data_IF_490052292483
#
_entry.id   IF_490052292483
#
_cell.length_a   1.000
_cell.length_b   1.000
_cell.length_c   1.000
_cell.angle_alpha   90.00
_cell.angle_beta   90.00
_cell.angle_gamma   90.00
#
_symmetry.space_group_name_H-M   'P 1'
#
loop_
_entity.id
_entity.type
_entity.pdbx_description
1 polymer ?
#
# COMPACT_ATOMS: atom_id res chain seq x y z
N UNK A 1 16.24 7.75 6.69
CA UNK A 1 15.89 7.78 4.82
C UNK A 1 16.02 6.48 4.23
N UNK A 2 15.14 6.68 3.81
CA UNK A 2 14.75 4.82 3.17
C UNK A 2 15.74 4.83 1.87
N UNK A 3 16.06 3.53 2.02
CA UNK A 3 17.27 3.29 0.98
C UNK A 3 16.18 3.03 -0.57
N UNK A 4 17.03 3.30 -2.07
CA UNK A 4 16.57 3.26 -2.66
C UNK A 4 17.14 2.46 -4.04
N UNK A 5 16.31 1.42 -4.55
CA UNK A 5 16.48 0.74 -4.95
C UNK A 5 16.04 1.27 -6.79
N UNK A 6 17.05 1.15 -7.83
CA UNK A 6 16.61 1.25 -9.05
C UNK A 6 16.22 0.59 -9.99
N UNK A 7 15.70 -0.83 -9.46
CA UNK A 7 15.31 -1.67 -9.86
C UNK A 7 13.94 -2.01 -9.98
N UNK A 8 13.47 -1.57 -8.51
CA UNK A 8 12.17 -1.60 -8.08
C UNK A 8 11.83 -0.37 -8.67
N UNK A 9 12.22 0.48 -8.54
CA UNK A 9 11.73 1.82 -9.58
C UNK A 9 11.25 1.57 -10.88
N UNK A 10 11.84 0.63 -11.25
CA UNK A 10 11.42 1.00 -12.80
C UNK A 10 10.18 -0.41 -12.92
N UNK A 11 10.13 -1.25 -11.74
CA UNK A 11 8.99 -2.00 -11.82
C UNK A 11 7.81 -1.65 -11.14
N UNK A 12 7.95 -0.36 -9.96
CA UNK A 12 6.63 0.53 -9.36
C UNK A 12 5.91 0.76 -10.46
N UNK A 13 6.88 1.64 -11.83
CA UNK A 13 6.86 2.45 -12.79
C UNK A 13 5.39 1.13 -13.76
N UNK A 14 5.92 -0.18 -13.67
CA UNK A 14 5.09 -1.04 -14.45
C UNK A 14 4.16 -1.29 -13.56
N UNK A 15 3.82 -1.55 -12.39
CA UNK A 15 3.15 -1.38 -11.71
C UNK A 15 1.71 -0.49 -11.70
N UNK A 16 1.88 0.68 -11.56
CA UNK A 16 1.17 1.52 -11.80
C UNK A 16 0.39 2.13 -13.13
N UNK A 17 1.33 1.43 -14.31
CA UNK A 17 0.28 1.18 -15.64
C UNK A 17 -0.56 -0.19 -15.56
N UNK A 18 -0.12 -0.79 -14.56
CA UNK A 18 -0.71 -2.21 -14.68
C UNK A 18 -1.79 -2.55 -13.50
N UNK A 19 -2.09 -1.39 -12.70
CA UNK A 19 -3.05 -1.28 -11.58
C UNK A 19 -4.12 -2.11 -11.86
N UNK A 20 -4.62 -2.61 -11.05
CA UNK A 20 -5.87 -3.44 -10.74
C UNK A 20 -7.04 -2.39 -10.81
N UNK A 21 -8.49 -2.89 -11.07
CA UNK A 21 -9.53 -2.22 -10.35
C UNK A 21 -9.94 -2.43 -9.25
N UNK A 22 -9.71 -3.22 -8.51
CA UNK A 22 -9.87 -2.28 -7.02
C UNK A 22 -8.38 -1.57 -6.70
N UNK A 23 -7.27 -1.33 -6.74
CA UNK A 23 -6.40 -0.27 -6.41
C UNK A 23 -6.36 0.53 -7.59
N UNK A 24 -7.06 0.71 -8.74
CA UNK A 24 -7.52 2.12 -9.10
C UNK A 24 -8.24 2.48 -8.48
N UNK A 25 -9.96 1.69 -8.33
CA UNK A 25 -10.75 2.53 -7.18
C UNK A 25 -10.58 3.01 -6.47
N UNK A 26 -9.55 2.43 -5.36
CA UNK A 26 -9.07 3.28 -3.87
C UNK A 26 -8.23 4.64 -4.75
N UNK A 27 -7.22 4.22 -5.34
CA UNK A 27 -6.56 5.56 -5.69
C UNK A 27 -7.21 6.88 -5.87
N UNK A 28 -8.58 6.19 -7.06
CA UNK A 28 -9.33 7.94 -7.19
C UNK A 28 -10.07 8.22 -6.19
N UNK A 29 -10.05 7.29 -5.02
CA UNK A 29 -10.37 8.19 -3.62
C UNK A 29 -9.35 8.89 -2.91
N UNK A 30 -8.44 8.94 -2.85
CA UNK A 30 -7.23 9.33 -1.89
C UNK A 30 -6.51 10.18 -2.69
N UNK A 31 -6.09 10.05 -3.81
CA UNK A 31 -5.07 11.08 -4.71
C UNK A 31 -5.57 12.13 -4.41
N UNK A 32 -5.13 13.36 -4.87
CA UNK A 32 -5.28 14.96 -4.94
C UNK A 32 -5.41 15.08 -3.65
N UNK A 33 -5.10 14.80 -2.60
CA UNK A 33 -5.58 15.42 -1.21
C UNK A 33 -6.48 15.23 -0.67
N UNK A 34 -7.03 14.66 -1.44
CA UNK A 34 -8.86 14.46 -1.31
C UNK A 34 -8.88 13.91 0.40
N UNK A 35 -8.13 13.43 1.33
CA UNK A 35 -8.46 12.90 2.47
C UNK A 35 -7.16 13.54 2.98
N UNK A 36 -8.31 14.95 3.99
CA UNK A 36 -7.78 16.08 5.08
C UNK A 36 -6.74 16.43 4.38
N UNK A 37 -6.29 16.59 3.45
CA UNK A 37 -5.61 17.18 2.46
C UNK A 37 -3.88 16.68 2.44
N UNK A 38 -3.51 15.07 2.97
CA UNK A 38 -3.32 14.07 2.92
C UNK A 38 -2.65 13.49 1.43
N UNK A 39 -1.36 13.79 1.02
CA UNK A 39 -0.62 13.13 -0.10
C UNK A 39 -0.60 11.90 -0.57
N UNK A 40 -1.07 11.39 -1.15
CA UNK A 40 -0.79 9.88 -1.43
C UNK A 40 -0.15 9.52 -2.26
N UNK A 41 0.99 8.51 -2.47
CA UNK A 41 1.69 8.08 -3.30
C UNK A 41 1.32 6.72 -3.90
N UNK A 42 1.31 6.16 -5.30
CA UNK A 42 0.95 4.55 -5.55
C UNK A 42 2.20 4.39 -5.76
N UNK A 43 2.24 2.80 -5.41
CA UNK A 43 3.43 1.73 -5.88
C UNK A 43 4.72 2.35 -5.84
N UNK A 44 4.94 2.85 -4.23
CA UNK A 44 6.31 3.44 -3.44
C UNK A 44 6.93 2.49 -3.36
N UNK A 45 8.45 3.20 -3.50
CA UNK A 45 9.37 1.94 -3.55
C UNK A 45 9.87 2.21 -1.79
N UNK A 46 9.53 0.96 -0.84
CA UNK A 46 9.78 1.64 0.68
C UNK A 46 11.04 0.32 0.89
N UNK A 47 12.36 1.15 0.88
CA UNK A 47 13.41 -0.23 1.42
C UNK A 47 13.60 -1.42 0.04
N UNK A 48 13.26 -2.23 0.09
CA UNK A 48 13.62 -3.53 -0.85
C UNK A 48 11.98 -4.25 -1.27
N UNK A 49 10.76 -3.22 -0.73
CA UNK A 49 9.75 -3.72 -1.29
C UNK A 49 8.46 -2.43 -2.26
N UNK A 50 8.04 -2.66 -2.29
CA UNK A 50 6.38 -1.59 -3.13
C UNK A 50 5.31 -1.94 -2.48
N UNK A 51 4.84 -1.02 -1.64
CA UNK A 51 3.26 -0.57 -1.14
C UNK A 51 2.49 -0.15 -2.15
N UNK A 52 1.58 -0.36 -2.29
CA UNK A 52 0.07 -0.09 -3.02
C UNK A 52 0.28 1.22 -3.11
N UNK A 53 0.16 1.74 -1.65
CA UNK A 53 0.06 3.52 -1.51
C UNK A 53 0.56 3.72 0.08
N UNK A 54 0.90 5.13 0.05
CA UNK A 54 2.19 5.24 0.99
C UNK A 54 1.48 6.96 1.42
N UNK A 55 1.57 7.49 2.48
CA UNK A 55 1.41 8.60 2.93
C UNK A 55 2.99 8.91 4.14
N UNK A 56 3.52 9.95 3.55
CA UNK A 56 4.46 9.73 4.45
C UNK A 56 4.48 10.80 5.34
N UNK A 57 3.54 11.88 5.03
CA UNK A 57 2.83 12.52 6.51
C UNK A 57 2.02 11.53 7.61
N UNK A 58 1.39 10.98 7.44
CA UNK A 58 0.80 9.92 8.35
C UNK A 58 1.39 8.74 8.45
N UNK A 59 2.69 8.46 7.79
CA UNK A 59 3.58 7.36 7.88
C UNK A 59 2.56 6.10 8.05
N UNK A 60 2.17 5.83 6.89
CA UNK A 60 0.86 5.01 6.69
C UNK A 60 1.14 4.31 5.27
N UNK A 61 0.99 3.00 5.34
CA UNK A 61 1.09 2.52 3.37
C UNK A 61 -0.58 1.36 4.29
N UNK A 62 -1.09 2.02 2.75
CA UNK A 62 -2.35 0.77 2.32
C UNK A 62 -2.26 0.01 1.37
N UNK A 63 -2.67 -1.13 1.34
CA UNK A 63 -2.31 -2.43 0.62
C UNK A 63 -4.01 -3.25 0.59
N UNK A 64 -4.03 -3.31 -1.01
CA UNK A 64 -5.30 -3.93 -1.50
C UNK A 64 -4.78 -5.68 -1.85
N UNK A 65 -5.49 -6.43 -1.29
CA UNK A 65 -4.53 -7.70 -1.09
C UNK A 65 -5.89 -8.58 -1.87
N UNK A 66 -5.45 -8.70 -3.22
CA UNK A 66 -6.32 -9.50 -4.19
C UNK A 66 -6.32 -10.92 -4.27
N UNK A 67 -5.24 -11.30 -3.61
CA UNK A 67 -4.60 -12.53 -4.06
C UNK A 67 -4.20 -13.64 -2.68
N UNK A 68 -4.65 -14.33 -2.45
CA UNK A 68 -4.29 -15.05 -0.74
C UNK A 68 -3.09 -16.15 -1.59
N UNK A 69 -1.90 -15.95 -1.28
CA UNK A 69 -1.16 -16.66 -1.13
C UNK A 69 -0.79 -17.68 -0.08
N UNK A 70 -1.23 -18.61 0.14
CA UNK A 70 -1.08 -19.88 1.26
C UNK A 70 0.07 -20.47 1.56
N UNK A 71 0.76 -20.33 1.34
CA UNK A 71 2.19 -21.31 1.70
C UNK A 71 3.00 -21.23 2.44
N UNK A 72 3.82 -22.04 3.00
CA UNK A 72 4.79 -21.67 3.97
C UNK A 72 5.92 -20.79 3.45
N UNK A 73 6.44 -20.55 2.77
CA UNK A 73 7.13 -19.85 1.69
C UNK A 73 7.01 -17.76 1.39
N UNK A 74 5.48 -17.85 1.42
CA UNK A 74 4.64 -16.78 1.05
C UNK A 74 4.68 -16.47 2.60
N UNK A 75 3.93 -17.12 3.70
CA UNK A 75 4.08 -16.61 5.01
C UNK A 75 5.56 -16.28 5.54
N UNK A 76 6.54 -16.74 5.49
CA UNK A 76 7.62 -16.26 5.85
C UNK A 76 8.07 -14.87 5.40
N UNK A 77 7.97 -14.84 4.05
CA UNK A 77 8.29 -13.42 3.12
C UNK A 77 7.34 -12.51 3.40
N UNK A 78 6.40 -12.57 3.77
CA UNK A 78 5.22 -11.81 4.30
C UNK A 78 5.06 -11.16 5.73
N UNK A 79 6.62 -12.23 7.00
CA UNK A 79 6.66 -11.86 7.96
C UNK A 79 7.69 -10.74 8.05
N UNK A 80 8.76 -11.25 7.02
CA UNK A 80 9.48 -10.16 6.95
C UNK A 80 9.54 -8.79 6.47
N UNK A 81 8.28 -9.08 5.96
CA UNK A 81 7.95 -7.58 5.07
C UNK A 81 7.30 -7.15 5.91
N UNK A 82 6.60 -7.50 6.46
CA UNK A 82 5.77 -6.55 8.07
C UNK A 82 7.01 -6.16 9.42
N UNK A 83 8.19 -6.79 9.43
CA UNK A 83 8.91 -7.16 10.35
C UNK A 83 9.82 -5.64 9.64
N UNK A 84 10.14 -5.48 8.49
CA UNK A 84 10.57 -4.44 8.22
C UNK A 84 9.82 -3.14 8.60
N UNK A 85 8.72 -3.34 8.07
CA UNK A 85 7.84 -2.29 7.97
C UNK A 85 7.85 -2.11 9.29
N UNK A 86 7.41 -2.42 10.42
CA UNK A 86 7.43 -2.43 11.92
C UNK A 86 8.57 -1.39 12.49
N UNK A 87 9.98 -2.36 12.39
CA UNK A 87 10.95 -1.48 12.17
C UNK A 87 11.24 -0.34 11.69
N UNK A 88 10.70 0.44 10.73
CA UNK A 88 11.04 1.74 10.44
C UNK A 88 9.51 2.27 10.73
N UNK A 89 8.45 2.08 11.88
CA UNK A 89 7.15 2.54 12.29
C UNK A 89 6.36 3.12 11.74
N UNK A 90 6.76 1.98 10.05
CA UNK A 90 5.02 2.53 9.47
C UNK A 90 3.96 1.62 9.83
N UNK A 91 3.04 2.05 9.54
CA UNK A 91 1.41 1.63 9.96
C UNK A 91 1.29 0.97 8.31
N UNK A 92 1.08 -0.12 8.52
CA UNK A 92 0.09 -0.70 7.33
C UNK A 92 -1.07 -1.35 7.47
N UNK A 93 -2.37 -0.85 6.47
CA UNK A 93 -3.70 -0.86 6.49
C UNK A 93 -3.99 -2.27 5.24
N UNK A 94 -4.35 -3.39 5.71
CA UNK A 94 -4.58 -3.94 4.02
C UNK A 94 -6.18 -3.92 4.30
N UNK A 95 -6.47 -4.04 3.33
CA UNK A 95 -7.96 -4.28 2.19
C UNK A 95 -8.18 -5.28 1.44
N UNK A 96 -9.00 -6.27 1.39
CA UNK A 96 -9.13 -7.53 0.43
C UNK A 96 -9.91 -6.62 -1.18
N UNK A 97 -10.10 -6.82 -1.87
CA UNK A 97 -10.40 -6.17 -3.11
C UNK A 97 -12.09 -6.19 -2.84
N UNK A 98 -12.36 -7.29 -2.29
CA UNK A 98 -14.15 -7.18 -2.21
C UNK A 98 -14.46 -6.09 -1.35
N UNK A 99 -14.09 -5.95 -0.20
CA UNK A 99 -14.03 -4.45 0.71
C UNK A 99 -13.80 -3.12 0.46
N UNK A 100 -12.61 -2.86 -0.97
CA UNK A 100 -12.51 -1.50 -1.42
C UNK A 100 -13.74 -1.63 -2.30
N UNK A 101 -14.04 -2.69 -3.60
CA UNK A 101 -15.17 -2.29 -4.30
C UNK A 101 -16.92 -2.31 -3.25
N UNK A 102 -16.87 -3.02 -1.93
CA UNK A 102 -18.29 -2.19 -1.40
C UNK A 102 -17.90 -1.66 -0.60
N UNK A 103 -16.74 -0.92 -0.20
CA UNK A 103 -16.46 0.20 0.58
C UNK A 103 -17.08 0.11 2.11
N UNK A 104 -16.49 -1.16 2.58
CA UNK A 104 -16.89 -1.91 3.77
C UNK A 104 -16.04 -1.12 4.66
N UNK A 105 -16.01 -0.53 5.27
CA UNK A 105 -15.57 0.89 6.40
C UNK A 105 -14.71 1.32 5.67
N UNK A 106 -13.46 0.85 4.63
CA UNK A 106 -12.26 1.22 4.03
C UNK A 106 -11.76 2.55 4.42
N UNK A 107 -12.64 3.67 3.59
CA UNK A 107 -12.35 5.07 3.78
C UNK A 107 -12.30 5.41 5.23
N UNK A 108 -13.25 4.57 6.30
CA UNK A 108 -13.84 5.50 7.46
C UNK A 108 -12.40 5.25 7.94
N UNK A 109 -11.60 3.65 7.77
CA UNK A 109 -10.59 3.32 8.48
C UNK A 109 -9.64 3.96 8.13
N UNK A 110 -9.33 4.37 6.62
CA UNK A 110 -8.28 5.36 6.05
C UNK A 110 -7.96 6.25 6.72
N UNK A 111 -9.13 6.92 6.84
CA UNK A 111 -9.25 8.68 7.49
C UNK A 111 -9.44 8.73 9.03
N UNK A 112 -9.31 7.34 9.82
CA UNK A 112 -9.14 7.38 11.22
C UNK A 112 -7.83 7.20 11.52
N UNK A 113 -6.46 6.72 10.43
CA UNK A 113 -5.09 6.81 10.25
C UNK A 113 -4.26 7.77 10.05
N UNK A 114 -5.16 9.04 9.84
CA UNK A 114 -4.62 10.09 9.28
C UNK A 114 -4.77 11.59 10.10
#
# INVERSE_FOLDING_TARGET
MLSYNKDLKQFSQKLRRGMTDAERLLWSRIRGKQLKGYQFYRQKVIGNYIVDFYCAKANLAIEADGGQHYSVEGSIKDKKRDDFMASIGLKVLRFSDRDIFNNLGVMETIWKSL
#
